data_IF_518518512171
#
_entry.id   IF_518518512171
#
_cell.length_a   1.000
_cell.length_b   1.000
_cell.length_c   1.000
_cell.angle_alpha   90.00
_cell.angle_beta   90.00
_cell.angle_gamma   90.00
#
_symmetry.space_group_name_H-M   'P 1'
#
loop_
_entity.id
_entity.type
_entity.pdbx_description
1 polymer ?
#
# COMPACT_ATOMS: atom_id res chain seq x y z
N UNK A 1 16.51 -28.25 -18.52
CA UNK A 1 16.84 -29.15 -18.19
C UNK A 1 15.56 -29.03 -16.53
N UNK A 2 14.27 -29.17 -17.34
CA UNK A 2 13.69 -30.68 -17.17
C UNK A 2 13.96 -31.61 -15.88
N UNK A 3 13.13 -31.36 -14.76
CA UNK A 3 13.25 -32.31 -13.61
C UNK A 3 11.76 -33.49 -13.73
N UNK A 4 11.68 -34.16 -14.72
CA UNK A 4 10.83 -35.23 -14.58
C UNK A 4 10.51 -35.90 -13.19
N UNK A 5 8.99 -35.92 -12.97
CA UNK A 5 8.29 -37.15 -12.64
C UNK A 5 8.96 -38.27 -11.88
N UNK A 6 8.31 -38.41 -11.41
CA UNK A 6 8.55 -39.60 -10.31
C UNK A 6 6.94 -40.18 -9.99
N UNK A 7 6.91 -41.13 -10.69
CA UNK A 7 5.21 -42.19 -10.52
C UNK A 7 5.26 -43.04 -8.82
N UNK A 8 4.02 -42.60 -8.52
CA UNK A 8 4.10 -43.60 -7.21
C UNK A 8 2.84 -44.57 -7.80
N UNK A 9 2.92 -45.94 -7.47
CA UNK A 9 1.96 -46.78 -8.31
C UNK A 9 0.21 -47.21 -7.52
N UNK A 10 -0.08 -46.45 -8.31
CA UNK A 10 -1.79 -47.97 -7.86
C UNK A 10 -1.56 -48.89 -7.38
N UNK A 11 -2.17 -49.27 -5.91
CA UNK A 11 -2.61 -50.54 -6.16
C UNK A 11 -3.92 -50.20 -5.00
N UNK A 12 -4.92 -50.66 -5.83
CA UNK A 12 -6.18 -51.62 -5.43
C UNK A 12 -7.31 -51.25 -3.90
N UNK A 13 -8.16 -50.71 -4.47
CA UNK A 13 -9.47 -50.51 -3.20
C UNK A 13 -10.23 -51.23 -3.43
N UNK A 14 -10.89 -52.42 -2.74
CA UNK A 14 -11.99 -53.24 -3.37
C UNK A 14 -13.44 -52.83 -3.66
N UNK A 15 -14.06 -53.56 -4.38
CA UNK A 15 -15.53 -53.20 -4.60
C UNK A 15 -16.42 -53.91 -3.57
N UNK A 16 -17.32 -53.01 -3.38
CA UNK A 16 -18.27 -53.52 -2.90
C UNK A 16 -19.71 -52.19 -3.37
N UNK A 17 -21.03 -52.90 -2.92
CA UNK A 17 -21.96 -52.20 -4.43
C UNK A 17 -23.02 -51.08 -3.69
N UNK A 18 -23.63 -50.31 -4.60
CA UNK A 18 -24.64 -48.93 -4.16
C UNK A 18 -26.06 -49.82 -3.63
N UNK A 19 -26.16 -48.72 -2.94
CA UNK A 19 -27.57 -48.18 -2.45
C UNK A 19 -28.24 -47.37 -3.18
N UNK A 20 -29.52 -47.43 -4.31
CA UNK A 20 -30.47 -46.51 -4.90
C UNK A 20 -30.21 -45.18 -4.16
N UNK A 21 -30.24 -44.06 -5.34
CA UNK A 21 -30.95 -42.95 -5.48
C UNK A 21 -31.91 -42.28 -4.06
N UNK A 22 -31.43 -40.77 -4.01
CA UNK A 22 -31.95 -40.32 -3.82
C UNK A 22 -31.68 -38.51 -3.74
N UNK A 23 -32.31 -37.84 -4.57
CA UNK A 23 -31.77 -36.62 -4.47
C UNK A 23 -30.26 -35.86 -4.60
N UNK A 24 -30.28 -35.13 -6.25
CA UNK A 24 -29.32 -34.30 -6.40
C UNK A 24 -29.23 -33.10 -6.26
N UNK A 25 -28.13 -32.75 -5.45
CA UNK A 25 -28.03 -31.27 -5.12
C UNK A 25 -27.94 -30.52 -6.30
N UNK A 26 -29.28 -30.22 -6.54
CA UNK A 26 -29.39 -28.76 -7.11
C UNK A 26 -28.38 -27.73 -6.95
N UNK A 27 -27.32 -28.02 -8.12
CA UNK A 27 -26.22 -26.56 -8.05
C UNK A 27 -27.48 -25.24 -8.83
N UNK A 28 -27.69 -24.65 -7.88
CA UNK A 28 -28.35 -22.69 -8.44
C UNK A 28 -26.87 -22.47 -8.43
N UNK A 29 -26.60 -22.38 -9.89
CA UNK A 29 -26.44 -21.44 -10.65
C UNK A 29 -26.86 -20.56 -10.95
N UNK A 30 -26.35 -19.38 -9.77
CA UNK A 30 -26.66 -18.34 -9.75
C UNK A 30 -26.54 -17.76 -11.00
N UNK A 31 -27.51 -17.97 -12.02
CA UNK A 31 -27.86 -17.18 -13.26
C UNK A 31 -27.99 -16.00 -13.12
N UNK A 32 -26.66 -15.22 -13.20
CA UNK A 32 -26.69 -13.07 -12.80
C UNK A 32 -28.04 -12.85 -14.20
N UNK A 33 -29.24 -12.60 -13.71
CA UNK A 33 -30.17 -11.74 -14.75
C UNK A 33 -29.76 -10.58 -15.97
N UNK A 34 -29.64 -11.58 -16.73
CA UNK A 34 -29.06 -10.57 -18.04
C UNK A 34 -28.82 -8.72 -17.32
N UNK A 35 -28.21 -8.32 -17.46
CA UNK A 35 -28.18 -6.74 -17.50
C UNK A 35 -29.32 -6.20 -18.01
N UNK A 36 -30.57 -5.57 -17.50
CA UNK A 36 -31.71 -4.85 -18.25
C UNK A 36 -30.69 -3.81 -19.27
N UNK A 37 -31.57 -4.12 -20.56
CA UNK A 37 -30.61 -2.87 -21.89
C UNK A 37 -30.18 -1.39 -20.75
N UNK A 38 -31.16 -1.04 -19.79
CA UNK A 38 -31.85 0.55 -19.49
C UNK A 38 -29.58 0.50 -18.53
N UNK A 39 -29.50 -0.84 -17.53
CA UNK A 39 -28.20 -1.14 -17.11
C UNK A 39 -27.23 -0.65 -17.96
N UNK A 40 -26.96 -1.53 -18.73
CA UNK A 40 -26.10 -1.75 -19.86
C UNK A 40 -25.59 -0.28 -20.46
N UNK A 41 -26.74 0.95 -20.58
CA UNK A 41 -26.52 1.84 -21.74
C UNK A 41 -26.38 2.69 -20.30
N UNK A 42 -26.58 2.39 -19.10
CA UNK A 42 -25.83 3.66 -17.88
C UNK A 42 -24.69 3.08 -17.41
N UNK A 43 -24.19 2.05 -17.12
CA UNK A 43 -23.09 1.30 -16.98
C UNK A 43 -22.24 2.25 -18.30
N UNK A 44 -22.52 1.80 -19.49
CA UNK A 44 -21.86 2.60 -20.39
C UNK A 44 -21.03 4.06 -20.21
N UNK A 45 -22.23 4.89 -19.78
CA UNK A 45 -22.18 6.18 -19.73
C UNK A 45 -21.42 6.20 -18.70
N UNK A 46 -21.16 5.38 -17.74
CA UNK A 46 -20.24 5.54 -16.23
C UNK A 46 -19.00 5.22 -17.31
N UNK A 47 -18.97 3.90 -17.78
CA UNK A 47 -17.34 4.14 -18.70
C UNK A 47 -16.98 5.07 -19.38
N UNK A 48 -17.86 6.33 -20.36
CA UNK A 48 -17.69 6.99 -20.93
C UNK A 48 -17.35 8.25 -20.18
N UNK A 49 -18.00 8.60 -19.10
CA UNK A 49 -17.90 9.54 -18.46
C UNK A 49 -15.97 9.31 -17.62
N UNK A 50 -15.75 8.09 -17.04
CA UNK A 50 -14.99 7.90 -16.48
C UNK A 50 -13.53 8.06 -17.54
N UNK A 51 -13.54 7.32 -18.27
CA UNK A 51 -12.28 7.41 -19.42
C UNK A 51 -11.92 8.90 -20.08
N UNK A 52 -13.10 9.54 -19.89
CA UNK A 52 -13.24 10.93 -20.19
C UNK A 52 -12.40 11.94 -19.55
N UNK A 53 -12.41 11.64 -17.79
CA UNK A 53 -11.75 12.20 -17.05
C UNK A 53 -10.45 11.70 -16.75
N UNK A 54 -10.22 10.47 -16.85
CA UNK A 54 -8.74 9.57 -17.20
C UNK A 54 -8.27 10.17 -18.31
N UNK A 55 -8.51 11.06 -19.36
CA UNK A 55 -8.07 11.47 -20.77
C UNK A 55 -7.52 12.64 -20.08
N UNK A 56 -8.24 13.11 -19.54
CA UNK A 56 -8.26 14.86 -18.88
C UNK A 56 -7.18 14.56 -18.03
N UNK A 57 -6.68 13.75 -16.83
CA UNK A 57 -5.74 13.24 -16.23
C UNK A 57 -5.03 13.10 -16.76
N UNK A 58 -4.87 12.13 -17.66
CA UNK A 58 -3.64 11.44 -18.66
C UNK A 58 -2.97 12.56 -19.34
N UNK A 59 -3.42 13.60 -19.73
CA UNK A 59 -2.78 14.75 -20.67
C UNK A 59 -2.09 16.02 -19.82
N UNK A 60 -2.47 15.55 -18.47
CA UNK A 60 -1.84 16.61 -17.85
C UNK A 60 -0.51 15.77 -17.17
N UNK A 61 -0.11 14.61 -17.03
CA UNK A 61 0.78 13.59 -16.41
C UNK A 61 1.67 14.00 -17.30
N UNK A 62 3.25 14.13 -16.52
CA UNK A 62 4.67 13.68 -17.61
C UNK A 62 4.37 13.03 -18.59
N UNK A 63 5.21 13.52 -19.27
CA UNK A 63 5.20 12.74 -21.02
C UNK A 63 6.08 11.13 -20.52
N UNK A 64 6.55 10.96 -19.63
CA UNK A 64 7.50 9.75 -19.37
C UNK A 64 6.06 8.52 -18.70
N UNK A 65 5.27 8.87 -17.81
CA UNK A 65 4.40 8.21 -17.40
C UNK A 65 3.43 8.10 -18.92
N UNK A 66 2.84 8.92 -19.28
CA UNK A 66 2.45 9.05 -21.05
C UNK A 66 2.66 8.02 -21.56
N UNK A 67 3.96 7.70 -21.86
CA UNK A 67 4.65 6.88 -22.71
C UNK A 67 4.38 5.48 -21.73
N UNK A 68 4.10 4.75 -20.74
CA UNK A 68 3.87 3.99 -20.27
C UNK A 68 2.69 3.63 -19.86
N UNK A 69 1.39 3.68 -20.80
CA UNK A 69 0.23 3.69 -20.62
C UNK A 69 -0.53 3.83 -21.85
N UNK A 70 -1.08 2.82 -22.07
CA UNK A 70 -1.87 2.55 -23.79
C UNK A 70 -3.31 3.11 -23.60
N UNK A 71 -3.43 3.45 -24.71
CA UNK A 71 -5.35 3.90 -24.56
C UNK A 71 -6.24 2.74 -24.32
N UNK A 72 -5.91 1.62 -24.37
CA UNK A 72 -6.48 0.19 -24.03
C UNK A 72 -6.79 0.01 -22.74
N UNK A 73 -5.15 0.29 -21.82
CA UNK A 73 -5.19 0.11 -20.51
C UNK A 73 -5.88 1.19 -19.83
N UNK A 74 -6.19 2.35 -20.78
CA UNK A 74 -7.29 4.17 -19.95
C UNK A 74 -8.80 3.21 -19.87
N UNK A 75 -8.70 2.34 -21.19
CA UNK A 75 -10.37 2.19 -21.38
C UNK A 75 -10.97 1.14 -20.63
N UNK A 76 -9.51 0.26 -20.15
CA UNK A 76 -9.66 -0.92 -19.38
C UNK A 76 -9.83 -0.75 -17.38
N UNK A 77 -9.47 0.51 -17.41
CA UNK A 77 -9.41 0.97 -16.04
C UNK A 77 -10.43 1.95 -15.90
N UNK A 78 -11.34 2.63 -16.78
CA UNK A 78 -12.83 2.85 -16.52
C UNK A 78 -13.64 2.01 -16.65
N UNK A 79 -13.35 1.34 -17.24
CA UNK A 79 -14.79 -0.08 -16.64
C UNK A 79 -14.26 -0.80 -15.41
N UNK A 80 -12.99 -0.79 -14.73
CA UNK A 80 -13.06 -1.47 -13.59
C UNK A 80 -13.57 0.26 -12.53
N UNK A 81 -13.61 1.58 -13.32
CA UNK A 81 -13.89 2.31 -12.09
C UNK A 81 -15.08 2.54 -12.29
N UNK A 82 -15.71 2.29 -13.20
CA UNK A 82 -17.10 2.29 -13.67
C UNK A 82 -18.24 1.64 -12.66
N UNK A 83 -17.64 -0.05 -12.05
CA UNK A 83 -17.86 -1.08 -11.70
C UNK A 83 -18.17 -0.51 -10.28
N UNK A 84 -17.19 0.25 -9.85
CA UNK A 84 -16.95 1.08 -8.71
C UNK A 84 -16.26 0.47 -7.16
N UNK A 85 -16.00 -0.85 -7.63
CA UNK A 85 -15.67 -1.71 -6.39
C UNK A 85 -13.92 -1.54 -5.69
N UNK A 86 -13.41 -1.25 -6.52
CA UNK A 86 -11.74 -0.14 -6.51
C UNK A 86 -12.33 0.84 -6.15
N UNK A 87 -13.10 1.66 -5.84
CA UNK A 87 -12.72 2.90 -4.64
C UNK A 87 -12.89 2.99 -3.51
N UNK A 88 -13.36 1.64 -2.56
CA UNK A 88 -13.33 1.06 -1.49
C UNK A 88 -12.25 0.46 -1.40
N UNK A 89 -12.05 0.10 -1.64
CA UNK A 89 -10.33 -0.65 -1.59
C UNK A 89 -9.16 0.20 -1.78
N UNK A 90 -9.61 0.83 -2.43
CA UNK A 90 -8.19 2.04 -2.78
C UNK A 90 -8.18 3.04 -1.50
N UNK A 91 -9.68 3.18 -1.26
CA UNK A 91 -9.50 4.22 0.13
C UNK A 91 -9.25 3.65 1.18
N UNK A 92 -9.67 2.22 1.60
CA UNK A 92 -8.96 1.39 2.37
C UNK A 92 -7.40 1.25 2.82
N UNK A 93 -7.25 1.10 1.58
CA UNK A 93 -5.61 0.90 1.09
C UNK A 93 -4.76 2.54 1.58
N UNK A 94 -5.66 3.64 1.01
CA UNK A 94 -4.81 5.08 1.57
C UNK A 94 -4.85 4.60 2.91
N UNK A 95 -5.94 4.90 3.37
CA UNK A 95 -6.15 4.71 4.98
C UNK A 95 -5.11 3.97 5.92
N UNK A 96 -5.15 2.87 5.12
CA UNK A 96 -3.96 1.99 5.90
C UNK A 96 -2.47 2.45 5.84
N UNK A 97 -2.36 2.78 4.37
CA UNK A 97 -0.85 3.17 4.16
C UNK A 97 -0.36 4.70 5.28
N UNK A 98 -1.89 6.07 5.35
CA UNK A 98 -1.67 6.82 6.12
C UNK A 98 -1.48 6.60 7.48
N UNK A 99 -2.14 5.35 7.81
CA UNK A 99 -1.85 5.18 9.28
C UNK A 99 -0.39 4.47 9.75
N UNK A 100 0.27 4.29 8.85
CA UNK A 100 1.58 3.29 9.30
C UNK A 100 2.80 4.78 8.58
N UNK A 101 2.55 5.42 7.72
CA UNK A 101 3.49 6.50 7.56
C UNK A 101 3.08 7.43 9.17
N UNK A 102 2.15 7.82 9.40
CA UNK A 102 1.90 8.39 11.39
C UNK A 102 2.70 7.99 12.21
N UNK A 103 2.60 6.23 12.15
CA UNK A 103 3.60 5.42 13.05
C UNK A 103 4.75 5.43 12.94
N UNK A 104 5.10 5.61 12.11
CA UNK A 104 7.00 6.04 11.76
C UNK A 104 7.10 6.83 12.12
N UNK A 105 6.51 8.27 11.45
CA UNK A 105 6.60 9.77 11.46
C UNK A 105 6.85 10.06 13.32
N UNK A 106 6.23 9.23 14.26
CA UNK A 106 5.81 9.28 15.43
C UNK A 106 7.25 8.52 16.01
N UNK A 107 7.77 7.74 15.39
CA UNK A 107 9.05 6.99 15.74
C UNK A 107 9.86 7.74 16.02
N UNK A 108 10.16 8.58 14.23
CA UNK A 108 11.14 9.31 13.93
C UNK A 108 11.24 10.34 15.17
N UNK A 109 10.00 10.92 15.41
CA UNK A 109 10.35 12.01 16.22
C UNK A 109 10.85 11.72 17.68
N UNK A 110 10.05 10.90 18.16
CA UNK A 110 10.66 10.22 19.70
C UNK A 110 11.95 9.91 19.58
N UNK A 111 12.84 9.14 18.53
CA UNK A 111 14.36 9.09 18.40
C UNK A 111 14.58 10.43 18.44
N UNK A 112 14.37 11.41 17.70
CA UNK A 112 14.92 11.91 17.22
C UNK A 112 14.94 13.03 18.88
N UNK A 113 13.86 13.63 19.59
CA UNK A 113 13.77 13.92 20.92
C UNK A 113 14.62 13.55 21.80
N UNK A 114 14.61 11.94 21.92
CA UNK A 114 15.30 11.57 22.91
C UNK A 114 17.07 11.37 22.43
N UNK A 115 17.58 11.66 21.24
CA UNK A 115 18.90 11.95 21.20
C UNK A 115 18.97 13.35 21.32
N UNK A 116 18.16 14.14 21.34
CA UNK A 116 17.78 15.49 21.50
C UNK A 116 18.53 15.66 23.53
N UNK A 117 17.67 14.87 23.63
CA UNK A 117 17.95 15.29 25.41
C UNK A 117 19.31 14.55 25.95
N UNK A 118 19.20 13.49 25.30
CA UNK A 118 20.87 12.74 25.80
C UNK A 118 22.11 13.52 25.38
N UNK A 119 21.54 14.27 24.51
CA UNK A 119 23.18 15.48 24.04
C UNK A 119 22.78 16.69 25.13
N UNK A 120 21.88 16.64 25.90
CA UNK A 120 21.63 17.61 26.59
C UNK A 120 22.47 17.26 27.97
N UNK A 121 21.84 16.44 28.04
CA UNK A 121 22.11 16.12 29.56
C UNK A 121 23.04 15.44 29.60
N UNK A 122 24.08 14.85 28.47
CA UNK A 122 25.70 14.74 28.23
C UNK A 122 26.57 16.31 28.48
N UNK A 123 26.11 17.02 28.10
CA UNK A 123 26.80 18.13 28.28
C UNK A 123 26.17 19.04 29.17
N UNK A 124 25.40 18.67 30.17
CA UNK A 124 25.48 19.32 31.48
C UNK A 124 26.63 18.80 32.41
N UNK A 125 26.44 16.54 32.34
CA UNK A 125 27.18 16.22 33.40
C UNK A 125 28.73 16.81 32.59
N UNK A 126 29.17 16.80 31.78
CA UNK A 126 30.89 17.27 31.20
C UNK A 126 30.96 18.55 31.36
N UNK A 127 29.94 19.30 31.75
CA UNK A 127 30.18 20.94 32.46
C UNK A 127 30.27 21.15 33.71
N UNK A 128 29.40 19.74 34.67
CA UNK A 128 29.48 19.58 36.05
C UNK A 128 31.07 19.46 36.11
N UNK A 129 30.70 17.96 35.84
CA UNK A 129 32.09 17.42 36.19
C UNK A 129 33.79 18.37 36.00
N UNK A 130 33.88 19.43 34.37
CA UNK A 130 35.06 20.24 34.28
C UNK A 130 34.55 21.52 35.70
N UNK A 131 33.75 21.70 36.07
CA UNK A 131 33.16 22.77 36.96
C UNK A 131 33.92 22.37 38.78
N UNK A 132 33.72 21.00 39.13
CA UNK A 132 34.12 20.19 39.90
C UNK A 132 35.71 19.87 40.33
N UNK A 133 36.57 19.47 38.71
CA UNK A 133 37.84 19.65 38.54
C UNK A 133 38.58 20.79 38.11
N UNK A 134 37.85 21.74 38.22
CA UNK A 134 38.69 23.26 38.05
C UNK A 134 39.97 23.43 38.32
N UNK A 135 40.33 22.86 40.13
CA UNK A 135 41.37 23.34 40.74
C UNK A 135 42.38 22.29 40.54
N UNK A 136 42.16 21.16 39.59
CA UNK A 136 42.87 20.32 39.41
C UNK A 136 43.88 20.08 37.55
N UNK A 137 44.65 20.99 37.75
CA UNK A 137 45.00 21.80 36.38
C UNK A 137 45.95 20.00 35.69
N UNK A 138 46.16 18.97 36.15
CA UNK A 138 47.07 18.02 35.80
C UNK A 138 45.66 16.66 35.55
N UNK A 139 44.19 17.09 36.04
CA UNK A 139 43.16 16.32 35.63
C UNK A 139 42.59 16.64 34.48
N UNK A 140 42.33 17.77 34.23
CA UNK A 140 41.90 18.27 32.78
C UNK A 140 41.76 17.76 31.61
N UNK A 141 43.08 17.89 31.53
CA UNK A 141 43.57 17.30 29.78
C UNK A 141 42.64 15.44 30.02
N UNK A 142 43.09 14.85 31.18
CA UNK A 142 42.45 13.36 31.08
C UNK A 142 40.92 13.59 30.94
N UNK A 143 40.88 14.18 31.42
CA UNK A 143 38.59 14.51 31.60
C UNK A 143 38.49 15.01 30.14
N UNK A 144 39.03 15.97 29.63
CA UNK A 144 38.49 16.13 28.32
C UNK A 144 39.14 15.16 27.36
N UNK A 145 39.82 14.19 27.12
CA UNK A 145 40.19 13.33 26.23
C UNK A 145 38.75 12.04 27.11
N UNK A 146 38.29 11.89 27.90
CA UNK A 146 37.10 10.81 28.38
C UNK A 146 35.85 11.22 28.09
N UNK A 147 35.91 12.86 28.07
CA UNK A 147 34.32 13.08 27.44
C UNK A 147 34.50 13.41 25.93
N UNK A 148 35.68 13.53 25.49
CA UNK A 148 35.83 13.31 23.73
C UNK A 148 35.16 12.25 23.48
N UNK A 149 35.89 10.89 23.84
CA UNK A 149 35.36 9.26 23.63
C UNK A 149 34.15 9.22 23.70
N UNK A 150 33.19 9.77 25.40
CA UNK A 150 32.39 9.35 25.51
C UNK A 150 31.13 10.32 24.34
N UNK A 151 31.09 11.67 24.09
CA UNK A 151 30.45 12.14 23.04
C UNK A 151 31.02 11.38 21.46
N UNK A 152 32.08 10.38 21.27
CA UNK A 152 32.04 10.16 19.87
C UNK A 152 31.03 8.73 20.36
N UNK A 153 31.45 7.50 20.98
CA UNK A 153 30.18 6.65 21.56
C UNK A 153 28.94 7.06 21.43
N UNK A 154 28.22 8.15 22.50
CA UNK A 154 27.00 8.44 22.03
C UNK A 154 26.93 9.16 20.36
N UNK A 155 27.98 10.05 19.38
CA UNK A 155 27.37 10.19 18.27
C UNK A 155 27.30 8.79 17.77
N UNK A 156 28.65 7.61 17.74
CA UNK A 156 28.34 6.57 16.77
C UNK A 156 27.21 5.95 17.28
N UNK A 157 26.54 5.49 18.37
CA UNK A 157 25.31 5.53 18.67
C UNK A 157 23.62 5.52 18.18
N UNK A 158 24.11 7.15 18.37
CA UNK A 158 22.78 7.77 18.13
C UNK A 158 22.97 7.75 16.36
N UNK A 159 23.65 7.84 15.50
CA UNK A 159 23.73 7.59 14.17
C UNK A 159 23.91 5.80 13.85
N UNK A 160 23.63 4.72 14.86
CA UNK A 160 23.45 3.76 14.13
C UNK A 160 22.34 3.13 14.36
N UNK A 161 21.39 3.85 15.65
CA UNK A 161 19.84 3.84 15.74
C UNK A 161 19.02 4.50 14.52
N UNK A 162 19.92 5.78 14.17
CA UNK A 162 18.81 6.49 12.93
C UNK A 162 19.26 6.32 12.13
N UNK A 163 19.74 5.10 11.59
CA UNK A 163 20.19 4.53 10.35
C UNK A 163 19.28 3.18 10.33
N UNK A 164 19.20 2.45 11.60
CA UNK A 164 18.12 1.35 11.72
C UNK A 164 16.92 1.57 11.30
N UNK A 165 16.53 3.00 12.00
CA UNK A 165 15.45 3.39 12.00
C UNK A 165 15.03 4.02 10.52
N UNK A 166 15.63 4.40 9.96
CA UNK A 166 15.56 5.23 8.79
C UNK A 166 15.53 3.42 7.34
N UNK A 167 16.35 2.58 7.74
CA UNK A 167 15.88 1.28 7.04
C UNK A 167 14.72 0.78 6.88
N UNK A 168 14.66 0.62 8.37
CA UNK A 168 12.65 0.16 8.93
C UNK A 168 11.80 0.74 8.23
N UNK A 169 11.62 2.27 8.13
CA UNK A 169 11.13 3.53 7.42
C UNK A 169 11.05 2.79 6.13
N UNK A 170 11.80 2.41 5.48
CA UNK A 170 12.04 2.32 4.36
C UNK A 170 11.70 1.02 3.59
N UNK A 171 11.49 -0.05 4.33
CA UNK A 171 11.04 -1.39 3.91
C UNK A 171 10.03 -1.38 5.01
N UNK A 172 9.26 -0.59 5.58
CA UNK A 172 7.77 -0.56 5.59
C UNK A 172 6.75 0.29 4.66
N UNK A 173 7.72 1.24 4.26
CA UNK A 173 7.29 1.46 2.78
C UNK A 173 6.96 0.75 1.46
N UNK A 174 8.11 0.27 1.44
CA UNK A 174 8.45 -0.57 0.09
C UNK A 174 7.27 -1.71 0.18
N UNK A 175 6.58 -2.52 1.85
CA UNK A 175 5.90 -3.21 2.14
C UNK A 175 4.36 -2.89 1.45
N UNK A 176 4.40 -1.16 2.07
CA UNK A 176 3.16 -0.85 1.43
C UNK A 176 2.63 -0.99 0.02
N UNK A 177 3.47 -0.35 -0.66
CA UNK A 177 3.60 -0.45 -2.04
C UNK A 177 3.17 -1.80 -2.54
N UNK A 178 4.31 -2.86 -2.22
CA UNK A 178 3.99 -4.28 -2.37
C UNK A 178 2.30 -4.73 -2.39
N UNK A 179 1.85 -4.51 -1.01
CA UNK A 179 0.86 -5.20 -0.71
C UNK A 179 -0.82 -4.19 -2.00
N UNK A 180 -0.40 -2.90 -1.82
CA UNK A 180 -1.02 -2.13 -2.83
C UNK A 180 -0.86 -3.08 -4.16
N UNK A 181 0.15 -3.02 -4.66
CA UNK A 181 0.10 -3.83 -5.93
C UNK A 181 -0.81 -5.35 -5.79
N UNK A 182 -0.31 -5.54 -4.97
CA UNK A 182 -1.19 -7.49 -4.60
C UNK A 182 -2.38 -7.27 -4.62
N UNK A 183 -3.23 -6.26 -4.05
CA UNK A 183 -4.53 -6.00 -3.74
C UNK A 183 -5.29 -5.76 -5.04
N UNK A 184 -4.19 -4.81 -5.81
CA UNK A 184 -5.40 -4.12 -6.88
C UNK A 184 -5.12 -5.08 -8.28
N UNK A 185 -3.75 -5.90 -7.76
CA UNK A 185 -3.33 -6.63 -9.20
C UNK A 185 -5.01 -8.26 -9.17
N UNK A 186 -5.04 -8.54 -7.64
CA UNK A 186 -6.12 -9.35 -7.20
C UNK A 186 -7.24 -8.85 -7.89
N UNK A 187 -7.66 -7.65 -7.59
CA UNK A 187 -9.08 -6.94 -8.09
C UNK A 187 -9.29 -6.66 -9.66
N UNK A 188 -7.93 -7.37 -10.20
CA UNK A 188 -8.01 -7.22 -11.58
C UNK A 188 -7.88 -5.76 -12.24
N UNK A 189 -7.28 -4.33 -11.40
CA UNK A 189 -7.09 -3.44 -12.13
C UNK A 189 -6.36 -3.22 -12.71
N UNK A 190 -6.39 -2.95 -13.67
CA UNK A 190 -5.25 -2.73 -15.24
C UNK A 190 -4.31 -1.93 -14.57
N UNK A 191 -2.89 -2.11 -15.32
CA UNK A 191 -1.65 -1.37 -14.81
C UNK A 191 -0.78 -1.82 -13.50
N UNK A 192 -1.83 -2.36 -12.68
CA UNK A 192 -1.31 -3.14 -10.99
C UNK A 192 -1.20 -4.16 -11.48
N UNK A 193 0.67 -4.71 -10.94
CA UNK A 193 1.57 -5.98 -11.21
C UNK A 193 2.21 -5.82 -10.12
N UNK A 194 2.46 -7.00 -9.68
CA UNK A 194 3.73 -6.82 -8.71
C UNK A 194 4.91 -6.51 -9.63
N UNK A 195 6.03 -5.11 -9.01
CA UNK A 195 6.98 -4.99 -9.83
C UNK A 195 7.94 -4.12 -9.03
N UNK A 196 9.43 -4.30 -9.03
CA UNK A 196 10.65 -3.38 -8.67
C UNK A 196 10.77 -2.40 -9.39
N UNK A 197 9.95 -2.30 -10.55
CA UNK A 197 10.82 -1.62 -11.75
C UNK A 197 10.45 -0.21 -11.00
N UNK A 198 11.37 0.83 -10.90
CA UNK A 198 11.04 2.30 -10.66
C UNK A 198 10.17 2.58 -11.28
N UNK A 199 10.51 2.74 -12.72
CA UNK A 199 9.58 3.74 -13.97
C UNK A 199 8.00 3.11 -13.46
N UNK A 200 7.82 1.93 -13.67
CA UNK A 200 6.46 1.14 -13.14
C UNK A 200 5.55 1.09 -12.27
N UNK A 201 6.89 1.53 -10.97
CA UNK A 201 6.17 1.89 -9.84
C UNK A 201 5.65 3.45 -9.22
N UNK A 202 6.37 4.22 -10.46
CA UNK A 202 5.77 5.71 -10.43
C UNK A 202 4.42 5.55 -11.50
N UNK A 203 4.18 5.39 -12.33
CA UNK A 203 3.23 4.87 -13.31
C UNK A 203 2.21 4.08 -12.41
N UNK A 204 2.46 2.96 -11.67
CA UNK A 204 1.22 2.44 -10.81
C UNK A 204 0.62 3.46 -9.53
N UNK A 205 1.68 4.43 -8.88
CA UNK A 205 1.51 5.52 -8.39
C UNK A 205 0.35 6.97 -8.55
N UNK A 206 0.71 7.27 -10.11
CA UNK A 206 -0.25 8.16 -10.48
C UNK A 206 -1.24 7.41 -11.00
N UNK A 207 -1.54 6.37 -11.15
CA UNK A 207 -2.92 5.72 -11.30
C UNK A 207 -3.77 6.01 -10.21
N UNK A 208 -3.15 5.68 -9.26
CA UNK A 208 -3.32 5.14 -7.81
C UNK A 208 -4.06 7.06 -7.30
N UNK A 209 -2.86 7.83 -7.49
CA UNK A 209 -4.28 9.31 -7.78
C UNK A 209 -4.86 9.47 -8.44
N UNK A 210 -5.10 9.06 -9.65
CA UNK A 210 -6.33 8.99 -10.42
C UNK A 210 -6.99 8.48 -10.08
N UNK A 211 -6.95 7.52 -9.37
CA UNK A 211 -8.53 6.55 -8.76
C UNK A 211 -9.05 7.17 -7.65
N UNK A 212 -8.09 7.70 -6.85
CA UNK A 212 -8.32 8.56 -5.52
C UNK A 212 -8.88 9.87 -5.85
N UNK A 213 -8.34 10.42 -6.72
CA UNK A 213 -9.41 11.69 -7.57
C UNK A 213 -10.44 11.52 -7.97
N UNK A 214 -10.63 10.90 -8.59
CA UNK A 214 -11.97 10.21 -9.37
C UNK A 214 -12.91 9.84 -8.01
N UNK A 215 -12.33 8.79 -6.99
CA UNK A 215 -13.28 8.66 -5.59
C UNK A 215 -14.15 9.30 -5.26
N UNK A 216 -13.53 11.07 -5.19
CA UNK A 216 -14.24 12.06 -4.85
C UNK A 216 -14.71 13.49 -5.98
N UNK A 217 -14.62 12.42 -7.01
CA UNK A 217 -15.34 13.24 -7.51
C UNK A 217 -17.02 12.63 -7.90
N UNK A 218 -17.99 13.00 -7.62
CA UNK A 218 -19.37 12.24 -7.72
C UNK A 218 -20.20 12.22 -9.07
N UNK A 219 -20.45 10.91 -9.18
CA UNK A 219 -20.78 10.91 -10.62
C UNK A 219 -22.25 11.95 -10.58
N UNK A 220 -22.44 12.15 -11.84
CA UNK A 220 -23.41 13.12 -12.32
C UNK A 220 -24.83 12.21 -11.54
N UNK A 221 -25.74 12.88 -10.80
CA UNK A 221 -27.20 11.88 -10.40
C UNK A 221 -27.73 11.05 -10.87
N UNK A 222 -27.68 10.96 -12.02
CA UNK A 222 -28.20 10.77 -13.60
C UNK A 222 -27.71 9.60 -13.68
N UNK A 223 -26.37 8.96 -13.67
CA UNK A 223 -25.39 7.71 -13.78
C UNK A 223 -25.30 7.17 -12.18
N UNK A 224 -25.96 7.81 -11.20
CA UNK A 224 -25.72 6.73 -9.83
C UNK A 224 -26.85 5.64 -10.01
N UNK A 225 -26.33 4.13 -9.62
CA UNK A 225 -27.43 3.43 -9.41
C UNK A 225 -28.31 4.13 -8.09
N UNK A 226 -29.78 3.77 -8.65
CA UNK A 226 -30.79 4.15 -6.97
C UNK A 226 -30.48 3.05 -6.55
N UNK A 227 -30.29 3.78 -4.73
CA UNK A 227 -30.01 3.21 -3.45
C UNK A 227 -31.23 2.29 -3.47
N UNK A 228 -31.98 1.49 -3.85
CA UNK A 228 -33.09 0.80 -3.31
C UNK A 228 -33.39 1.22 -2.13
N UNK A 229 -34.07 2.01 -1.23
CA UNK A 229 -34.45 1.71 -0.52
C UNK A 229 -35.11 0.40 0.36
N UNK A 230 -33.73 -0.02 1.31
CA UNK A 230 -34.02 -1.51 1.35
C UNK A 230 -35.51 -0.96 2.70
N UNK A 231 -37.23 -1.05 1.98
CA UNK A 231 -38.10 -0.89 2.64
C UNK A 231 -38.74 -1.95 2.16
N UNK A 232 -38.64 -3.18 2.83
CA UNK A 232 -40.26 -4.05 2.51
C UNK A 232 -41.27 -3.47 3.21
N UNK A 233 -42.62 -3.59 2.52
CA UNK A 233 -44.19 -2.48 3.17
C UNK A 233 -44.47 -3.73 4.01
N UNK A 234 -45.21 -3.66 5.26
CA UNK A 234 -45.78 -4.89 6.12
C UNK A 234 -46.99 -5.73 5.39
#
# INVERSE_FOLDING_TARGET
MVFDVLEIPLSTIPQHPLPHQLGSPKHHVRIEAPMNVRERELFQQRVYFYLNELRTLFAEAPIDIQAGISEAALTQLAHTLADGAIFDSVIELSEAQRSEEHALHKQLMSLRSEQSAERTALRNKHREERAINASRQHHLPILQKEQEQELQRLTKRQMDSMRSLTTHIVHSLDGRVMEQQSALEQIGCPLFIRTTNPHQIRIQMRVLDWIMRLSHRPLPTELRTPSVPNKWPP
#
